data_IF_147970130370
#
_entry.id   IF_147970130370
#
_cell.length_a   1.000
_cell.length_b   1.000
_cell.length_c   1.000
_cell.angle_alpha   90.00
_cell.angle_beta   90.00
_cell.angle_gamma   90.00
#
_symmetry.space_group_name_H-M   'P 1'
#
loop_
_entity.id
_entity.type
_entity.pdbx_description
1 polymer ?
#
# COMPACT_ATOMS: atom_id res chain seq x y z
N UNK A 1 0.01 7.03 2.11
CA UNK A 1 0.88 8.19 1.23
C UNK A 1 0.50 7.67 -0.20
N UNK A 2 1.32 8.58 -0.87
CA UNK A 2 0.59 9.17 -1.98
C UNK A 2 2.49 8.32 -2.83
N UNK A 3 2.37 7.46 -3.50
CA UNK A 3 3.01 7.17 -4.14
C UNK A 3 3.12 6.31 -5.55
N UNK A 4 3.57 6.70 -6.31
CA UNK A 4 3.54 5.31 -7.56
C UNK A 4 4.32 4.14 -7.01
N UNK A 5 3.25 2.97 -7.17
CA UNK A 5 3.41 1.85 -6.84
C UNK A 5 3.77 1.09 -8.34
N UNK A 6 3.18 1.38 -9.18
CA UNK A 6 2.92 0.81 -10.97
C UNK A 6 3.81 1.22 -11.28
N UNK A 7 4.63 2.44 -11.81
CA UNK A 7 5.52 3.02 -12.56
C UNK A 7 4.97 3.91 -13.67
N UNK A 8 3.69 4.33 -13.53
CA UNK A 8 2.90 4.88 -14.66
C UNK A 8 3.06 6.56 -14.38
N UNK A 9 4.04 6.95 -13.37
CA UNK A 9 4.13 8.17 -12.92
C UNK A 9 2.94 8.61 -12.32
N UNK A 10 2.06 8.23 -12.23
CA UNK A 10 1.14 8.63 -11.23
C UNK A 10 0.99 8.12 -9.92
N UNK A 11 0.52 9.19 -9.29
CA UNK A 11 0.81 8.43 -7.69
C UNK A 11 -0.33 7.71 -7.35
N UNK A 12 0.07 6.34 -6.80
CA UNK A 12 -0.96 5.40 -6.01
C UNK A 12 -1.51 5.77 -4.72
N UNK A 13 -2.58 5.23 -4.69
CA UNK A 13 -3.33 5.69 -2.91
C UNK A 13 -3.06 4.05 -2.50
N UNK A 14 -2.21 3.86 -1.20
CA UNK A 14 -2.46 2.84 -0.35
C UNK A 14 -3.05 3.99 1.12
N UNK A 15 -3.36 2.76 1.80
CA UNK A 15 -3.88 2.93 2.88
C UNK A 15 -4.02 1.68 4.20
N UNK A 16 -3.43 2.07 5.55
CA UNK A 16 -3.09 0.93 5.88
C UNK A 16 -4.56 0.98 7.36
N UNK A 17 -5.09 -0.15 7.61
CA UNK A 17 -5.91 -0.24 8.81
C UNK A 17 -5.47 -0.87 9.97
N UNK A 18 -4.90 0.15 10.87
CA UNK A 18 -4.71 -0.18 12.50
C UNK A 18 -5.47 -1.09 13.23
N UNK A 19 -6.54 -1.61 12.57
CA UNK A 19 -7.24 -2.19 13.73
C UNK A 19 -6.87 -3.74 13.23
N UNK A 20 -7.01 -3.97 12.19
CA UNK A 20 -6.74 -5.40 11.13
C UNK A 20 -5.24 -5.69 11.00
N UNK A 21 -4.45 -4.63 10.59
CA UNK A 21 -3.19 -4.57 10.65
C UNK A 21 -2.88 -4.88 8.91
N UNK A 22 -4.17 -4.70 7.73
CA UNK A 22 -4.31 -4.75 6.69
C UNK A 22 -3.80 -3.41 5.94
N UNK A 23 -3.01 -4.05 4.75
CA UNK A 23 -2.60 -2.82 3.67
C UNK A 23 -4.02 -3.03 2.84
N UNK A 24 -3.94 -1.96 2.27
CA UNK A 24 -4.38 -1.53 0.53
C UNK A 24 -4.16 -1.00 -0.20
N UNK A 25 -3.88 -0.92 -1.38
CA UNK A 25 -3.72 -0.58 -2.42
C UNK A 25 -4.22 -0.18 -3.93
N UNK A 26 -4.48 0.70 -4.54
CA UNK A 26 -5.14 1.10 -5.80
C UNK A 26 -4.14 1.96 -6.36
N UNK A 27 -4.51 2.29 -8.05
CA UNK A 27 -4.26 2.88 -8.81
C UNK A 27 -4.94 3.93 -8.40
N UNK A 28 -4.32 5.42 -9.41
CA UNK A 28 -5.11 6.42 -9.69
C UNK A 28 -6.52 6.20 -10.57
N UNK A 29 -6.29 5.26 -11.51
CA UNK A 29 -7.06 4.72 -12.46
C UNK A 29 -8.01 3.87 -11.50
N UNK A 30 -7.86 3.39 -10.64
CA UNK A 30 -8.65 2.17 -9.61
C UNK A 30 -8.58 0.72 -9.65
N UNK A 31 -7.61 0.74 -10.46
CA UNK A 31 -7.20 -0.87 -10.59
C UNK A 31 -6.19 -1.20 -8.95
N UNK A 32 -7.50 -1.92 -8.48
CA UNK A 32 -6.75 -2.25 -7.20
C UNK A 32 -5.22 -3.24 -6.86
N UNK A 33 -4.48 -3.22 -6.58
CA UNK A 33 -3.22 -3.49 -6.64
C UNK A 33 -2.78 -4.54 -5.59
N UNK A 34 -3.96 -3.73 -4.29
CA UNK A 34 -3.75 -4.89 -2.88
C UNK A 34 -5.24 -5.04 -2.30
N UNK A 35 -5.86 -6.46 -1.50
CA UNK A 35 -6.87 -5.85 -0.76
C UNK A 35 -6.78 -6.68 0.36
N UNK A 36 -6.38 -6.09 1.75
CA UNK A 36 -6.42 -6.97 2.46
C UNK A 36 -5.51 -7.83 3.16
N UNK A 37 -4.19 -6.95 2.64
CA UNK A 37 -3.19 -7.87 3.28
C UNK A 37 -1.97 -7.49 4.17
N UNK A 38 -1.72 -8.82 4.96
CA UNK A 38 -1.04 -8.13 6.07
C UNK A 38 0.69 -8.23 5.69
N UNK A 39 1.24 -7.13 5.57
CA UNK A 39 2.76 -6.92 5.12
C UNK A 39 3.64 -6.03 6.18
N UNK A 40 2.93 -5.96 7.53
CA UNK A 40 3.93 -5.54 8.45
C UNK A 40 2.25 -4.96 9.71
N UNK A 41 3.47 -4.69 11.05
CA UNK A 41 2.06 -3.78 11.29
C UNK A 41 2.88 -3.34 12.68
N UNK A 42 2.63 -2.23 13.48
CA UNK A 42 3.51 -1.46 14.37
C UNK A 42 4.79 -2.29 15.00
N UNK A 43 5.98 -1.78 15.10
CA UNK A 43 7.13 -2.03 14.88
C UNK A 43 8.03 -2.76 14.11
N UNK A 44 7.17 -3.61 13.02
CA UNK A 44 8.27 -4.05 11.45
C UNK A 44 8.64 -2.97 10.99
N UNK A 45 10.04 -3.29 10.51
CA UNK A 45 11.37 -2.10 9.56
C UNK A 45 10.98 -2.87 8.37
N UNK A 46 11.05 -1.92 7.33
CA UNK A 46 10.89 -1.80 5.95
C UNK A 46 12.47 -2.61 5.86
N UNK A 47 12.53 -3.64 5.04
CA UNK A 47 13.82 -4.01 4.57
C UNK A 47 14.18 -3.78 3.15
N UNK A 48 14.92 -2.48 2.46
CA UNK A 48 15.10 -1.61 1.60
C UNK A 48 16.09 -2.85 1.03
N UNK A 49 15.98 -2.84 -0.19
CA UNK A 49 17.14 -3.28 -1.28
C UNK A 49 17.33 -1.98 -2.02
#
# INVERSE_FOLDING_TARGET
>A
MSCDFNGDGISDLGVYDLATGQWYARTAAGKVLLWGVSWGGPGIIPVTQ
#
